data_IF_418332437038
#
_entry.id   IF_418332437038
#
_cell.length_a   1.000
_cell.length_b   1.000
_cell.length_c   1.000
_cell.angle_alpha   90.00
_cell.angle_beta   90.00
_cell.angle_gamma   90.00
#
_symmetry.space_group_name_H-M   'P 1'
#
loop_
_entity.id
_entity.type
_entity.pdbx_description
1 polymer ?
#
# COMPACT_ATOMS: atom_id res chain seq x y z
N UNK A 1 -1.37 12.26 -9.21
CA UNK A 1 -0.29 12.32 -8.35
C UNK A 1 0.49 11.48 -9.35
N UNK A 2 1.94 12.22 -9.49
CA UNK A 2 3.06 11.55 -9.89
C UNK A 2 3.81 10.76 -9.08
N UNK A 3 4.01 9.28 -9.30
CA UNK A 3 4.99 8.93 -8.79
C UNK A 3 6.21 8.60 -9.04
N UNK A 4 7.31 9.13 -8.72
CA UNK A 4 8.60 9.12 -9.54
C UNK A 4 9.55 7.79 -9.32
N UNK A 5 9.69 6.93 -10.16
CA UNK A 5 10.37 5.68 -10.31
C UNK A 5 11.66 5.75 -11.05
N UNK A 6 12.53 4.92 -10.35
CA UNK A 6 14.15 5.06 -11.18
C UNK A 6 14.13 3.94 -12.24
N UNK A 7 13.00 3.49 -12.79
CA UNK A 7 12.77 2.62 -13.98
C UNK A 7 12.70 3.56 -14.98
N UNK A 8 11.69 4.37 -14.68
CA UNK A 8 11.23 5.59 -15.85
C UNK A 8 12.16 6.93 -15.95
N UNK A 9 12.73 7.36 -14.81
CA UNK A 9 13.57 8.46 -14.86
C UNK A 9 14.80 8.46 -13.93
N UNK A 10 15.50 9.70 -14.41
CA UNK A 10 16.63 9.54 -13.17
C UNK A 10 17.12 10.32 -12.08
N UNK A 11 16.25 9.29 -10.83
CA UNK A 11 16.04 10.64 -9.41
C UNK A 11 17.35 11.16 -8.95
N UNK A 12 16.82 12.40 -8.45
CA UNK A 12 17.92 13.37 -7.89
C UNK A 12 17.27 14.29 -6.34
N UNK A 13 17.98 14.90 -6.01
CA UNK A 13 17.82 15.10 -4.58
C UNK A 13 16.50 15.86 -4.73
N UNK A 14 15.87 16.53 -5.89
CA UNK A 14 14.51 17.25 -5.57
C UNK A 14 13.62 16.08 -5.57
N UNK A 15 13.73 15.30 -5.92
CA UNK A 15 12.74 14.08 -6.28
C UNK A 15 12.63 13.98 -4.51
N UNK A 16 13.45 13.43 -3.25
CA UNK A 16 13.60 13.29 -2.23
C UNK A 16 12.70 14.59 -1.40
N UNK A 17 13.42 15.42 -2.06
CA UNK A 17 12.61 16.91 -1.37
C UNK A 17 11.36 16.88 -1.48
N UNK A 18 10.51 16.88 -2.77
CA UNK A 18 9.92 17.28 -3.33
C UNK A 18 8.93 16.44 -2.34
N UNK A 19 9.13 14.84 -2.23
CA UNK A 19 8.60 13.46 -1.70
C UNK A 19 8.29 13.98 -0.07
N UNK A 20 9.24 15.02 0.69
CA UNK A 20 9.25 15.42 1.76
C UNK A 20 8.66 16.72 2.25
N UNK A 21 8.21 17.67 0.92
CA UNK A 21 7.43 18.43 0.95
C UNK A 21 6.68 18.65 1.78
N UNK A 22 6.19 18.46 2.58
CA UNK A 22 4.73 18.28 3.65
C UNK A 22 4.45 19.45 3.95
N UNK A 23 3.07 20.51 3.81
CA UNK A 23 2.79 21.91 3.89
C UNK A 23 2.12 21.62 5.33
N UNK A 24 2.27 22.57 6.43
CA UNK A 24 2.85 24.00 6.13
C UNK A 24 4.18 23.96 6.00
N UNK A 25 5.22 23.09 6.64
CA UNK A 25 6.20 23.23 7.22
C UNK A 25 7.35 23.38 5.74
N UNK A 26 6.89 22.82 4.47
CA UNK A 26 7.77 22.74 3.75
C UNK A 26 7.49 23.29 2.32
N UNK A 27 7.66 24.05 1.62
CA UNK A 27 7.28 25.02 0.71
C UNK A 27 7.55 24.12 -0.60
N UNK A 28 6.85 23.90 -1.35
CA UNK A 28 7.03 22.77 -2.83
C UNK A 28 7.93 23.37 -3.68
N UNK A 29 8.51 21.90 -4.04
CA UNK A 29 9.61 21.79 -4.79
C UNK A 29 9.58 21.76 -6.24
N UNK A 30 10.23 22.41 -7.15
CA UNK A 30 10.34 22.89 -8.86
C UNK A 30 11.33 21.69 -9.15
N UNK A 31 10.18 20.83 -10.18
CA UNK A 31 11.24 19.46 -10.89
C UNK A 31 10.35 19.78 -12.13
N UNK A 32 11.13 20.49 -13.16
CA UNK A 32 10.93 20.98 -14.51
C UNK A 32 10.24 22.09 -14.36
N UNK A 33 8.69 22.14 -15.08
CA UNK A 33 8.06 23.02 -14.72
C UNK A 33 7.23 22.98 -14.23
N UNK A 34 6.91 22.09 -13.13
CA UNK A 34 6.04 21.87 -12.60
C UNK A 34 6.35 21.68 -10.83
N UNK A 35 5.71 22.39 -9.89
CA UNK A 35 5.64 22.71 -8.51
C UNK A 35 4.97 20.90 -7.98
N UNK A 36 5.86 20.53 -6.79
CA UNK A 36 5.83 19.33 -5.92
C UNK A 36 5.62 19.24 -4.53
N UNK A 37 4.78 18.74 -4.03
CA UNK A 37 4.23 18.80 -2.18
C UNK A 37 4.68 17.31 -2.12
N UNK A 38 4.51 16.76 -0.56
CA UNK A 38 4.53 15.33 -0.42
C UNK A 38 3.05 14.79 -0.63
N UNK A 39 3.67 13.73 -1.28
CA UNK A 39 2.99 12.74 -2.22
C UNK A 39 1.42 11.90 -0.97
N UNK A 40 2.19 11.97 0.36
CA UNK A 40 1.48 11.50 1.36
C UNK A 40 0.24 12.34 1.62
N UNK A 41 0.29 13.19 1.31
CA UNK A 41 -1.37 14.51 1.22
C UNK A 41 -1.92 13.42 0.58
N UNK A 42 -1.76 13.28 -0.68
CA UNK A 42 -2.91 12.42 -1.52
C UNK A 42 -3.15 10.90 -1.39
N UNK A 43 -1.90 10.48 -1.19
CA UNK A 43 -1.49 9.00 -1.19
C UNK A 43 -0.20 8.15 -0.18
N UNK A 44 -0.30 8.40 0.52
CA UNK A 44 0.88 7.50 1.72
C UNK A 44 1.10 6.59 1.97
N UNK A 45 0.51 5.83 1.25
CA UNK A 45 1.04 4.01 0.90
C UNK A 45 0.72 4.29 -0.72
N UNK A 46 1.59 4.43 -1.79
CA UNK A 46 0.96 4.18 -3.59
C UNK A 46 0.94 2.71 -3.37
N UNK A 47 0.53 1.64 -3.02
CA UNK A 47 0.15 0.41 -3.54
C UNK A 47 0.06 -0.14 -4.64
N UNK A 48 -0.73 0.83 -5.17
CA UNK A 48 -1.32 1.28 -7.04
C UNK A 48 -0.24 1.01 -8.08
N UNK A 49 0.69 1.61 -7.33
CA UNK A 49 1.96 2.12 -8.18
C UNK A 49 2.93 0.69 -8.69
N UNK A 50 2.51 -0.29 -7.47
CA UNK A 50 3.31 -1.93 -7.70
C UNK A 50 1.99 -2.49 -8.40
N UNK A 51 0.75 -2.59 -7.86
CA UNK A 51 0.02 -3.14 -8.67
C UNK A 51 -0.46 -3.02 -10.05
N UNK A 52 -0.43 -1.73 -10.36
CA UNK A 52 -0.20 -1.52 -12.01
C UNK A 52 1.01 -1.69 -12.49
N UNK A 53 1.85 -2.24 -12.32
CA UNK A 53 3.20 -2.52 -12.35
C UNK A 53 3.33 -2.86 -13.87
N UNK A 54 3.70 -2.94 -14.93
CA UNK A 54 4.18 -3.57 -16.63
C UNK A 54 5.70 -3.93 -16.72
N UNK A 55 5.67 -5.07 -17.18
CA UNK A 55 4.62 -6.23 -17.38
C UNK A 55 4.45 -6.60 -15.47
N UNK A 56 3.54 -7.25 -15.85
CA UNK A 56 2.67 -8.06 -14.15
C UNK A 56 3.27 -9.15 -13.88
N UNK A 57 4.22 -8.90 -12.70
CA UNK A 57 4.27 -10.14 -12.08
C UNK A 57 4.17 -10.64 -10.49
N UNK A 58 3.93 -11.79 -10.37
CA UNK A 58 3.20 -12.16 -8.77
C UNK A 58 4.81 -11.55 -7.71
N UNK A 59 4.08 -10.98 -6.63
CA UNK A 59 5.12 -10.53 -5.92
C UNK A 59 4.21 -10.29 -4.32
N UNK A 60 5.10 -10.42 -3.48
CA UNK A 60 4.92 -10.01 -1.73
C UNK A 60 4.99 -8.75 -1.93
N UNK A 61 4.34 -8.02 -1.57
CA UNK A 61 4.41 -6.50 -1.06
C UNK A 61 3.95 -6.05 0.56
N UNK A 62 5.26 -5.68 0.93
CA UNK A 62 5.04 -5.48 2.24
C UNK A 62 4.87 -3.66 2.72
N UNK A 63 3.35 -3.26 3.08
CA UNK A 63 2.68 -2.41 3.08
C UNK A 63 3.07 -1.64 4.44
N UNK A 64 3.72 -0.60 5.00
CA UNK A 64 3.80 -0.02 6.54
C UNK A 64 3.36 0.83 6.24
N UNK A 65 2.39 1.02 7.33
CA UNK A 65 1.83 1.77 7.42
C UNK A 65 2.04 2.55 9.61
N UNK A 66 1.69 4.01 9.59
CA UNK A 66 2.42 4.54 10.47
C UNK A 66 1.56 5.25 11.33
N UNK A 67 0.53 5.20 10.87
CA UNK A 67 -0.64 6.37 11.17
C UNK A 67 -1.62 4.60 11.86
N UNK A 68 -2.74 5.19 12.68
CA UNK A 68 -3.43 4.22 13.09
C UNK A 68 -4.87 4.54 12.22
N UNK A 69 -5.18 3.35 11.21
CA UNK A 69 -6.84 3.64 10.91
C UNK A 69 -7.77 3.76 11.92
N UNK A 70 -7.53 2.92 12.77
CA UNK A 70 -9.11 2.61 14.17
C UNK A 70 -8.01 3.59 15.23
N UNK A 71 -8.77 4.02 16.01
CA UNK A 71 -8.26 4.63 17.36
C UNK A 71 -9.84 4.95 18.57
N UNK A 72 -9.59 5.22 19.70
CA UNK A 72 -10.31 5.76 20.33
C UNK A 72 -11.31 7.02 20.06
N UNK A 73 -12.53 6.92 20.62
CA UNK A 73 -13.08 8.45 20.12
C UNK A 73 -12.39 9.63 21.15
N UNK A 74 -12.18 10.63 20.79
CA UNK A 74 -10.99 11.88 21.52
C UNK A 74 -11.84 12.28 22.26
N UNK A 75 -11.49 13.07 23.04
CA UNK A 75 -11.67 13.71 24.45
C UNK A 75 -11.07 14.73 24.73
N UNK A 76 -10.33 15.35 24.10
CA UNK A 76 -9.85 16.51 23.39
C UNK A 76 -9.80 17.16 22.38
N UNK A 77 -9.48 18.75 22.43
CA UNK A 77 -8.94 19.03 21.35
C UNK A 77 -7.33 18.54 20.74
N UNK A 78 -6.50 18.11 21.79
CA UNK A 78 -5.35 17.31 21.40
C UNK A 78 -5.54 15.98 20.30
N UNK A 79 -6.12 15.39 21.30
CA UNK A 79 -7.08 13.91 20.69
C UNK A 79 -7.31 13.87 19.50
N UNK A 80 -8.33 14.83 19.47
CA UNK A 80 -8.91 15.38 18.33
C UNK A 80 -7.76 15.71 17.04
N UNK A 81 -7.11 16.37 17.31
CA UNK A 81 -6.07 16.95 16.22
C UNK A 81 -5.00 15.91 15.65
N UNK A 82 -4.50 14.89 16.82
CA UNK A 82 -4.17 13.57 16.33
C UNK A 82 -4.53 12.62 15.76
N UNK A 83 -6.19 12.44 15.98
CA UNK A 83 -7.24 11.33 15.29
C UNK A 83 -7.25 12.00 13.89
N UNK A 84 -7.42 13.24 13.73
CA UNK A 84 -7.27 13.82 11.85
C UNK A 84 -6.12 13.46 11.57
N UNK A 85 -5.43 13.62 11.70
CA UNK A 85 -3.75 13.26 11.21
C UNK A 85 -3.71 11.46 10.99
N UNK A 86 -4.17 10.83 12.38
CA UNK A 86 -4.51 9.18 11.77
C UNK A 86 -5.15 9.07 10.69
N UNK A 87 -6.41 9.73 10.50
CA UNK A 87 -7.43 9.52 9.63
C UNK A 87 -6.69 10.34 8.25
N UNK A 88 -6.40 11.32 8.02
CA UNK A 88 -5.57 11.55 6.91
C UNK A 88 -4.33 11.16 6.14
N UNK A 89 -3.67 10.59 7.36
CA UNK A 89 -1.88 9.94 6.61
C UNK A 89 -2.42 8.30 6.45
N UNK A 90 -3.36 7.85 7.33
CA UNK A 90 -3.84 6.22 7.33
C UNK A 90 -4.99 6.02 5.90
N UNK A 91 -5.80 6.76 5.44
CA UNK A 91 -6.60 6.53 4.56
C UNK A 91 -6.13 6.35 3.41
N UNK A 92 -7.36 5.49 2.91
CA UNK A 92 -6.65 5.12 0.60
C UNK A 92 -6.48 3.50 0.84
N UNK A 93 -5.21 2.81 2.09
CA UNK A 93 -4.84 1.51 1.83
C UNK A 93 -6.26 0.37 1.44
N UNK A 94 -7.45 0.37 2.29
CA UNK A 94 -8.00 -0.13 2.22
C UNK A 94 -8.52 -0.07 1.16
N UNK A 95 -9.13 1.19 0.65
CA UNK A 95 -10.00 0.83 -0.25
C UNK A 95 -9.56 1.11 -1.69
N UNK A 96 -8.43 1.44 -1.90
CA UNK A 96 -7.90 0.97 -3.25
C UNK A 96 -6.89 0.06 -3.16
N UNK A 97 -7.31 -1.16 -2.10
CA UNK A 97 -6.90 -2.37 -2.06
C UNK A 97 -7.99 -3.71 -2.52
N UNK A 98 -9.06 -2.59 -2.05
CA UNK A 98 -10.17 -3.64 -2.53
C UNK A 98 -10.35 -3.91 -3.62
N UNK A 99 -10.30 -2.15 -4.25
CA UNK A 99 -10.32 -1.99 -6.28
C UNK A 99 -9.48 -3.03 -6.51
N UNK A 100 -8.30 -2.86 -6.36
CA UNK A 100 -6.77 -3.93 -6.89
C UNK A 100 -7.60 -4.98 -6.59
N UNK A 101 -8.24 -5.65 -5.73
CA UNK A 101 -8.36 -6.57 -5.46
C UNK A 101 -9.78 -7.68 -6.33
N UNK A 102 -10.22 -6.36 -6.87
CA UNK A 102 -11.51 -6.39 -7.54
C UNK A 102 -10.43 -6.94 -9.14
N UNK A 103 -10.35 -5.73 -9.52
CA UNK A 103 -9.51 -5.84 -10.73
C UNK A 103 -8.72 -6.86 -10.99
N UNK A 104 -7.83 -7.44 -10.04
CA UNK A 104 -7.25 -8.69 -9.94
C UNK A 104 -8.02 -9.89 -10.34
N UNK A 105 -9.39 -9.95 -9.57
CA UNK A 105 -10.40 -10.96 -9.53
C UNK A 105 -10.59 -11.26 -11.26
N UNK A 106 -11.01 -9.98 -11.34
CA UNK A 106 -11.83 -9.50 -13.10
C UNK A 106 -10.60 -10.30 -13.74
N UNK A 107 -9.53 -10.26 -13.67
CA UNK A 107 -7.71 -10.71 -14.83
C UNK A 107 -7.93 -11.86 -14.63
N UNK A 108 -8.15 -12.61 -13.52
CA UNK A 108 -8.10 -14.02 -13.09
C UNK A 108 -9.44 -15.11 -13.84
N UNK A 109 -10.71 -14.20 -13.52
CA UNK A 109 -11.93 -14.91 -14.21
C UNK A 109 -11.61 -15.18 -15.68
N UNK A 110 -11.12 -13.57 -16.55
CA UNK A 110 -10.92 -13.34 -17.84
C UNK A 110 -9.83 -14.31 -18.36
N UNK A 111 -8.84 -14.95 -17.40
CA UNK A 111 -7.77 -16.21 -17.70
C UNK A 111 -8.52 -17.67 -18.08
N UNK A 112 -9.40 -17.77 -17.00
CA UNK A 112 -9.92 -18.89 -16.44
C UNK A 112 -11.52 -19.22 -17.76
N UNK A 113 -11.56 -18.26 -17.86
CA UNK A 113 -13.02 -18.38 -19.55
C UNK A 113 -12.53 -18.07 -20.43
N UNK A 114 -11.18 -17.76 -21.03
CA UNK A 114 -10.12 -17.90 -22.19
C UNK A 114 -9.75 -19.78 -22.02
N UNK A 115 -9.74 -20.21 -21.11
CA UNK A 115 -9.45 -21.75 -21.05
C UNK A 115 -10.13 -22.63 -21.67
N UNK A 116 -11.75 -22.01 -21.02
CA UNK A 116 -12.39 -23.01 -21.60
C UNK A 116 -13.19 -22.59 -23.23
N UNK A 117 -12.72 -21.76 -23.93
CA UNK A 117 -12.32 -20.87 -25.42
C UNK A 117 -12.05 -22.33 -26.37
N UNK A 118 -12.46 -22.38 -27.58
CA UNK A 118 -11.64 -23.59 -28.51
C UNK A 118 -10.59 -22.63 -29.16
N UNK A 119 -9.48 -22.89 -29.42
CA UNK A 119 -8.16 -22.93 -30.25
C UNK A 119 -9.42 -21.57 -31.20
N UNK A 120 -9.85 -22.41 -31.72
CA UNK A 120 -10.54 -21.50 -33.29
C UNK A 120 -11.22 -19.76 -32.85
N UNK A 121 -12.19 -19.90 -31.88
CA UNK A 121 -12.49 -18.75 -31.17
C UNK A 121 -11.16 -17.98 -30.76
N UNK A 122 -9.88 -18.54 -30.20
CA UNK A 122 -9.16 -17.68 -30.04
C UNK A 122 -8.13 -16.97 -31.17
N UNK A 123 -8.26 -17.63 -32.50
CA UNK A 123 -8.09 -17.01 -33.58
C UNK A 123 -8.40 -15.74 -34.06
N UNK A 124 -9.67 -15.73 -33.83
CA UNK A 124 -10.11 -14.38 -33.50
C UNK A 124 -9.76 -13.16 -33.26
N UNK A 125 -8.83 -12.01 -34.08
CA UNK A 125 -8.07 -10.84 -33.51
C UNK A 125 -8.58 -10.14 -31.95
N UNK A 126 -10.13 -9.83 -32.03
CA UNK A 126 -11.40 -9.40 -30.77
C UNK A 126 -10.87 -10.10 -29.59
N UNK A 127 -11.29 -11.55 -29.87
CA UNK A 127 -10.88 -12.49 -28.62
C UNK A 127 -9.62 -12.50 -28.00
N UNK A 128 -8.50 -12.41 -28.69
CA UNK A 128 -7.59 -12.36 -28.54
C UNK A 128 -6.87 -11.51 -27.84
N UNK A 129 -7.33 -10.13 -28.09
CA UNK A 129 -7.36 -8.96 -27.32
C UNK A 129 -7.89 -9.21 -26.04
N UNK A 130 -9.19 -9.41 -26.32
CA UNK A 130 -9.68 -10.09 -24.48
C UNK A 130 -8.99 -10.46 -23.72
N UNK A 131 -8.49 -11.36 -24.25
CA UNK A 131 -7.28 -12.51 -23.53
C UNK A 131 -6.87 -12.09 -22.87
N UNK A 132 -5.85 -11.44 -23.27
CA UNK A 132 -4.51 -10.35 -23.31
C UNK A 132 -4.72 -9.79 -21.87
N UNK A 133 -6.16 -9.34 -21.67
CA UNK A 133 -6.43 -8.56 -20.20
C UNK A 133 -6.63 -9.25 -18.99
N UNK A 134 -6.34 -11.04 -19.18
CA UNK A 134 -6.28 -12.06 -18.36
C UNK A 134 -4.83 -12.13 -17.73
N UNK A 135 -4.48 -12.50 -16.63
CA UNK A 135 -3.30 -12.72 -15.96
C UNK A 135 -3.78 -13.62 -14.79
N UNK A 136 -2.66 -14.28 -14.78
CA UNK A 136 -2.43 -15.64 -13.45
C UNK A 136 -1.85 -15.33 -12.20
N UNK A 137 -0.62 -13.93 -12.42
CA UNK A 137 -0.10 -12.96 -11.21
C UNK A 137 -0.72 -13.05 -10.45
N UNK A 138 -0.19 -13.59 -8.72
CA UNK A 138 -0.79 -13.61 -7.50
C UNK A 138 0.34 -12.34 -6.65
N UNK A 139 -0.67 -11.06 -6.47
CA UNK A 139 0.03 -10.93 -5.42
C UNK A 139 -0.33 -11.08 -4.30
N UNK A 140 0.74 -10.87 -3.20
CA UNK A 140 0.53 -10.68 -1.28
C UNK A 140 0.56 -9.50 -0.78
N UNK A 141 -0.38 -8.91 -0.53
CA UNK A 141 0.17 -7.78 0.55
C UNK A 141 -0.20 -8.05 1.70
N UNK A 142 1.19 -7.49 2.53
CA UNK A 142 1.55 -8.08 3.82
C UNK A 142 1.41 -6.60 4.50
N UNK A 143 0.63 -5.94 5.56
CA UNK A 143 0.10 -5.14 6.15
C UNK A 143 0.86 -4.97 7.41
N UNK A 144 1.51 -4.14 7.54
CA UNK A 144 2.35 -4.09 9.27
C UNK A 144 1.82 -2.65 9.56
N UNK A 145 1.40 -2.62 10.30
CA UNK A 145 0.92 -1.07 11.35
C UNK A 145 1.29 -1.29 12.26
N UNK A 146 2.45 0.30 12.13
CA UNK A 146 3.20 0.71 13.68
C UNK A 146 2.61 0.52 15.24
N UNK A 147 3.08 -0.02 15.79
CA UNK A 147 2.25 -0.05 17.14
C UNK A 147 2.27 1.31 17.57
N UNK A 148 0.91 1.59 18.43
CA UNK A 148 0.89 3.14 19.15
C UNK A 148 1.99 2.79 20.41
N UNK A 149 3.06 3.62 20.38
CA UNK A 149 3.74 3.60 21.85
C UNK A 149 3.04 4.19 22.67
N UNK A 150 2.99 4.32 24.27
CA UNK A 150 2.95 5.13 25.10
C UNK A 150 3.13 6.81 24.71
N UNK A 151 2.31 7.59 25.49
CA UNK A 151 2.16 9.08 25.62
C UNK A 151 2.59 9.85 24.07
N UNK A 152 2.63 9.03 23.42
CA UNK A 152 2.37 9.82 21.52
C UNK A 152 1.13 10.54 21.96
N UNK A 153 1.61 12.02 21.04
CA UNK A 153 0.37 12.61 21.14
C UNK A 153 0.57 12.73 19.53
N UNK A 154 -0.33 14.11 19.08
CA UNK A 154 -0.67 14.95 18.21
C UNK A 154 0.97 14.83 17.37
N UNK A 155 1.93 15.52 18.39
CA UNK A 155 3.15 16.35 17.83
C UNK A 155 3.94 15.03 17.26
N UNK A 156 3.80 13.96 17.20
CA UNK A 156 4.57 12.58 17.01
C UNK A 156 5.52 12.67 15.80
N UNK A 157 5.27 12.78 14.34
CA UNK A 157 5.56 13.21 13.21
C UNK A 157 6.78 14.36 13.92
N UNK A 158 6.56 15.25 14.48
CA UNK A 158 7.84 15.96 15.04
C UNK A 158 8.46 15.51 15.65
N UNK A 159 8.76 14.83 16.30
CA UNK A 159 9.20 13.94 17.87
C UNK A 159 10.78 13.61 17.36
N UNK A 160 11.79 14.17 17.06
CA UNK A 160 12.99 13.99 16.63
C UNK A 160 13.83 13.63 18.15
N UNK A 161 13.31 13.21 19.30
CA UNK A 161 14.02 12.83 20.64
C UNK A 161 14.67 11.35 20.22
N UNK A 162 16.36 11.29 20.21
CA UNK A 162 16.70 9.82 19.75
C UNK A 162 16.26 8.69 20.74
N UNK A 163 16.08 8.64 22.00
CA UNK A 163 15.33 7.48 22.15
C UNK A 163 14.09 7.58 22.04
N UNK A 164 13.01 7.68 21.46
CA UNK A 164 11.98 7.85 20.95
C UNK A 164 11.95 7.41 19.83
N UNK A 165 13.00 7.95 18.97
CA UNK A 165 13.03 7.25 17.81
C UNK A 165 13.53 5.89 17.33
N UNK A 166 14.66 5.32 18.74
CA UNK A 166 14.65 4.19 19.12
C UNK A 166 13.94 3.19 19.29
N UNK A 167 12.78 3.73 20.46
CA UNK A 167 11.83 3.00 20.86
C UNK A 167 10.55 2.60 19.27
N UNK A 168 10.45 3.45 18.56
CA UNK A 168 9.84 3.49 17.30
C UNK A 168 10.39 2.76 16.30
N UNK A 169 11.65 2.48 16.20
CA UNK A 169 12.50 1.79 15.37
C UNK A 169 12.48 0.24 15.94
N UNK A 170 12.56 0.26 17.18
CA UNK A 170 12.38 -1.33 17.56
C UNK A 170 11.28 -2.09 18.09
N UNK A 171 10.28 -0.96 17.91
CA UNK A 171 8.71 -1.44 17.74
C UNK A 171 8.46 -1.75 16.22
N UNK A 172 9.16 -1.43 15.58
CA UNK A 172 8.22 -1.64 13.61
C UNK A 172 9.37 -2.80 13.21
N UNK A 173 10.63 -3.05 14.17
CA UNK A 173 11.30 -4.08 13.66
C UNK A 173 11.02 -5.22 13.86
N UNK A 174 10.10 -5.02 15.39
CA UNK A 174 9.62 -6.37 16.13
C UNK A 174 8.50 -7.25 15.36
N UNK A 175 7.14 -5.81 14.61
CA UNK A 175 6.63 -6.13 13.79
C UNK A 175 7.09 -7.15 12.27
N UNK A 176 7.65 -6.28 12.17
CA UNK A 176 8.69 -7.18 10.86
C UNK A 176 8.93 -8.45 10.92
N UNK A 177 9.67 -8.66 12.42
CA UNK A 177 10.40 -9.98 12.22
C UNK A 177 9.61 -10.92 12.38
N UNK A 178 8.05 -10.77 13.15
CA UNK A 178 7.13 -11.29 13.64
C UNK A 178 6.43 -12.07 12.45
N UNK A 179 5.93 -10.77 11.15
CA UNK A 179 5.22 -11.05 9.81
C UNK A 179 6.17 -12.11 9.27
N UNK A 180 7.72 -11.70 9.37
CA UNK A 180 8.59 -12.50 8.96
C UNK A 180 8.94 -14.30 8.89
N UNK A 181 8.38 -14.13 10.23
CA UNK A 181 8.50 -15.22 11.22
C UNK A 181 6.99 -16.47 10.81
N UNK A 182 5.98 -15.76 10.99
CA UNK A 182 4.53 -16.57 10.47
C UNK A 182 4.55 -16.81 9.33
N UNK A 183 4.84 -16.02 8.31
CA UNK A 183 5.06 -15.97 6.37
C UNK A 183 3.53 -16.50 6.33
N UNK A 184 2.56 -15.63 6.70
CA UNK A 184 1.34 -16.46 6.03
C UNK A 184 0.72 -16.00 4.68
N UNK A 185 1.78 -14.97 4.05
CA UNK A 185 1.94 -15.21 2.55
C UNK A 185 2.24 -16.82 1.66
N UNK A 186 2.49 -17.57 2.71
CA UNK A 186 2.99 -19.26 2.30
C UNK A 186 1.77 -19.94 1.67
N UNK A 187 0.53 -19.64 2.44
CA UNK A 187 -0.75 -20.24 2.27
C UNK A 187 -0.87 -20.28 0.35
N UNK A 188 -1.37 -21.31 0.22
CA UNK A 188 -2.04 -21.20 -1.30
C UNK A 188 -3.09 -20.16 -1.39
N UNK A 189 -2.98 -19.25 -2.07
CA UNK A 189 -4.13 -18.91 -2.48
C UNK A 189 -4.96 -19.46 -3.47
N UNK A 190 -6.58 -19.03 -2.90
CA UNK A 190 -7.37 -19.40 -3.68
C UNK A 190 -7.18 -19.61 -5.88
N UNK A 191 -8.15 -19.93 -6.18
CA UNK A 191 -7.75 -20.01 -7.75
C UNK A 191 -8.30 -18.57 -8.80
N UNK A 192 -9.28 -18.47 -8.13
CA UNK A 192 -9.71 -16.99 -8.47
C UNK A 192 -8.64 -15.34 -8.00
N UNK A 193 -7.87 -15.76 -6.58
CA UNK A 193 -7.54 -14.66 -5.72
C UNK A 193 -6.40 -14.17 -6.50
N UNK A 194 -6.38 -13.27 -7.05
CA UNK A 194 -5.04 -12.08 -8.37
C UNK A 194 -4.88 -11.43 -6.95
N UNK A 195 -4.96 -10.72 -5.61
CA UNK A 195 -4.49 -10.22 -4.62
C UNK A 195 -5.20 -11.14 -3.05
N UNK A 196 -4.04 -11.18 -2.59
CA UNK A 196 -4.22 -11.78 -1.19
C UNK A 196 -3.91 -10.68 -0.30
N UNK A 197 -4.73 -10.12 1.42
CA UNK A 197 -3.57 -9.54 1.94
C UNK A 197 -3.83 -9.94 3.07
N UNK A 198 -2.87 -9.73 3.99
CA UNK A 198 -2.65 -10.67 5.18
C UNK A 198 -2.17 -9.41 6.37
N UNK A 199 -2.87 -9.78 7.48
CA UNK A 199 -2.57 -9.20 8.78
C UNK A 199 -1.73 -9.79 9.57
N UNK A 200 -1.00 -8.70 10.97
CA UNK A 200 -0.39 -10.01 11.58
C UNK A 200 -1.45 -10.04 12.59
N UNK A 201 -1.67 -11.25 13.03
CA UNK A 201 -2.73 -11.40 14.18
C UNK A 201 -4.34 -11.93 13.72
N UNK A 202 -4.64 -11.66 12.50
CA UNK A 202 -6.04 -12.19 11.62
C UNK A 202 -6.06 -13.39 11.45
N UNK A 203 -5.42 -14.25 12.22
CA UNK A 203 -5.83 -16.16 12.67
C UNK A 203 -6.89 -15.77 13.75
N UNK A 204 -8.13 -15.53 13.87
CA UNK A 204 -9.03 -15.78 14.20
C UNK A 204 -10.23 -14.59 14.76
N UNK A 205 -10.31 -13.82 13.40
CA UNK A 205 -11.82 -12.85 13.18
C UNK A 205 -12.76 -13.40 11.96
N UNK A 206 -12.38 -13.63 11.16
CA UNK A 206 -13.30 -14.34 10.11
C UNK A 206 -14.14 -15.89 10.11
N UNK A 207 -14.50 -15.86 11.48
CA UNK A 207 -15.35 -16.84 11.51
C UNK A 207 -17.03 -16.41 12.11
N UNK A 208 -17.58 -15.29 11.86
CA UNK A 208 -18.99 -14.96 12.28
C UNK A 208 -19.83 -14.23 10.68
#
# INVERSE_FOLDING_TARGET
MRCFDSRDEVLDLRHVLASGALPPAFAPVRIDDELYWDGGICSNTPVEAVFDDNPRRSALVFAVQLWQPKGAAPRSMWQDSGRQKDIQFASRVDSHVRRQAQIHQLRHIVRELTRELPAAALARPELREMASYGSGTVMHLMRLVAPRLPDEDHTKDMDFNTARIQTRWQAGLQVARQAIAEQPWRAAAGPMEGLVVHDLGSRGQDRR
#
